data_IF_283662056785
#
_entry.id   IF_283662056785
#
_cell.length_a   1.000
_cell.length_b   1.000
_cell.length_c   1.000
_cell.angle_alpha   90.00
_cell.angle_beta   90.00
_cell.angle_gamma   90.00
#
_symmetry.space_group_name_H-M   'P 1'
#
loop_
_entity.id
_entity.type
_entity.pdbx_description
1 polymer ?
#
# COMPACT_ATOMS: atom_id res chain seq x y z
N UNK A 1 -19.37 -28.55 -35.81
CA UNK A 1 -18.94 -27.15 -36.45
C UNK A 1 -18.37 -26.36 -35.11
N UNK A 2 -17.18 -26.12 -34.66
CA UNK A 2 -17.22 -25.12 -33.45
C UNK A 2 -16.76 -23.75 -33.78
N UNK A 3 -18.02 -23.60 -32.84
CA UNK A 3 -18.69 -21.87 -32.53
C UNK A 3 -17.06 -21.10 -32.28
N UNK A 4 -16.52 -20.12 -33.04
CA UNK A 4 -15.67 -19.38 -32.99
C UNK A 4 -15.65 -18.04 -32.61
N UNK A 5 -15.82 -17.87 -31.25
CA UNK A 5 -15.98 -17.15 -29.87
C UNK A 5 -15.09 -15.59 -30.20
N UNK A 6 -14.91 -14.68 -31.05
CA UNK A 6 -14.52 -14.16 -31.27
C UNK A 6 -14.74 -12.56 -30.07
N UNK A 7 -14.22 -13.05 -29.02
CA UNK A 7 -14.82 -12.29 -28.43
C UNK A 7 -14.03 -10.80 -28.84
N UNK A 8 -15.24 -9.52 -28.90
CA UNK A 8 -14.50 -8.37 -29.57
C UNK A 8 -13.16 -7.51 -29.01
N UNK A 9 -12.55 -7.10 -29.63
CA UNK A 9 -11.59 -6.64 -28.85
C UNK A 9 -11.77 -5.50 -27.84
N UNK A 10 -12.92 -4.64 -27.77
CA UNK A 10 -13.16 -3.86 -27.02
C UNK A 10 -13.71 -4.33 -25.62
N UNK A 11 -14.27 -6.02 -25.46
CA UNK A 11 -14.39 -5.71 -24.16
C UNK A 11 -13.31 -6.40 -23.34
N UNK A 12 -12.40 -7.06 -24.07
CA UNK A 12 -10.82 -7.18 -23.55
C UNK A 12 -10.55 -5.70 -23.09
N UNK A 13 -10.48 -5.43 -23.56
CA UNK A 13 -9.97 -3.82 -23.28
C UNK A 13 -10.47 -3.12 -22.02
N UNK A 14 -12.21 -3.18 -21.77
CA UNK A 14 -12.80 -2.63 -21.52
C UNK A 14 -12.77 -3.43 -19.55
N UNK A 15 -12.41 -4.31 -19.72
CA UNK A 15 -12.00 -5.88 -18.58
C UNK A 15 -10.43 -5.29 -17.87
N UNK A 16 -9.89 -5.05 -19.39
CA UNK A 16 -8.59 -4.39 -18.27
C UNK A 16 -8.21 -3.09 -17.85
N UNK A 17 -9.42 -1.78 -18.47
CA UNK A 17 -9.58 -0.84 -18.03
C UNK A 17 -10.04 -0.99 -16.48
N UNK A 18 -10.84 -1.31 -16.39
CA UNK A 18 -11.75 -1.75 -15.35
C UNK A 18 -10.95 -2.44 -13.83
N UNK A 19 -10.20 -3.71 -14.27
CA UNK A 19 -9.01 -4.35 -13.57
C UNK A 19 -7.57 -3.41 -13.34
N UNK A 20 -7.53 -2.03 -14.17
CA UNK A 20 -6.45 -1.78 -13.86
C UNK A 20 -7.33 -0.58 -12.70
N UNK A 21 -8.14 0.34 -13.25
CA UNK A 21 -8.66 0.93 -12.11
C UNK A 21 -8.95 0.66 -10.76
N UNK A 22 -9.78 -0.59 -11.05
CA UNK A 22 -9.97 -0.75 -9.01
C UNK A 22 -8.33 -1.07 -8.57
N UNK A 23 -7.05 -1.87 -9.51
CA UNK A 23 -6.01 -1.99 -8.55
C UNK A 23 -5.19 -0.49 -8.44
N UNK A 24 -5.49 0.70 -9.29
CA UNK A 24 -4.95 1.90 -9.16
C UNK A 24 -5.62 2.23 -7.57
N UNK A 25 -6.73 2.12 -7.56
CA UNK A 25 -7.45 2.92 -6.28
C UNK A 25 -6.94 1.55 -5.18
N UNK A 26 -6.94 0.95 -5.17
CA UNK A 26 -6.53 -0.11 -4.21
C UNK A 26 -4.89 0.52 -3.27
N UNK A 27 -3.84 0.83 -4.71
CA UNK A 27 -2.87 1.45 -4.44
C UNK A 27 -2.90 2.63 -4.25
N UNK A 28 -4.31 3.91 -3.67
CA UNK A 28 -4.00 4.52 -2.93
C UNK A 28 -3.63 4.34 -1.77
N UNK A 29 -2.44 4.07 -1.57
CA UNK A 29 -2.27 3.20 -0.47
C UNK A 29 -0.88 4.41 0.44
N UNK A 30 -1.80 4.70 1.63
CA UNK A 30 -1.14 5.48 3.07
C UNK A 30 0.45 4.71 3.02
N UNK A 31 0.59 3.33 2.54
CA UNK A 31 1.71 2.52 3.26
C UNK A 31 2.94 3.02 1.50
N UNK A 32 2.24 3.67 0.24
CA UNK A 32 3.26 3.84 -0.89
C UNK A 32 3.60 5.00 -0.41
N UNK A 33 3.26 6.10 0.41
CA UNK A 33 3.99 7.02 1.22
C UNK A 33 4.79 7.47 2.07
N UNK A 34 4.46 6.34 2.70
CA UNK A 34 5.18 5.88 3.95
C UNK A 34 6.81 5.47 3.59
N UNK A 35 6.40 4.11 2.35
CA UNK A 35 7.43 3.73 1.80
C UNK A 35 8.62 4.89 1.32
N UNK A 36 7.67 5.80 1.10
CA UNK A 36 8.74 6.86 0.03
C UNK A 36 9.38 7.80 0.58
N UNK A 37 8.71 8.42 1.88
CA UNK A 37 9.16 8.76 3.38
C UNK A 37 10.44 8.45 4.13
N UNK A 38 10.24 6.71 4.45
CA UNK A 38 11.81 6.19 4.66
C UNK A 38 12.52 5.85 3.93
N UNK A 39 12.01 5.83 2.83
CA UNK A 39 13.71 5.90 2.00
C UNK A 39 14.18 4.45 1.49
N UNK A 40 15.75 4.01 1.60
CA UNK A 40 15.95 2.40 1.99
C UNK A 40 16.75 2.17 2.88
N UNK A 41 16.39 1.19 3.35
CA UNK A 41 16.62 0.43 5.00
C UNK A 41 15.50 0.61 5.66
N UNK A 42 14.41 0.07 5.11
CA UNK A 42 13.12 0.08 5.88
C UNK A 42 12.95 -1.76 6.30
N UNK A 43 12.11 -2.46 7.25
CA UNK A 43 11.54 -3.58 7.34
C UNK A 43 10.31 -3.35 7.65
N UNK A 44 9.22 -4.06 6.96
CA UNK A 44 7.93 -3.46 6.97
C UNK A 44 7.13 -4.84 7.42
N UNK A 45 6.17 -5.36 8.20
CA UNK A 45 6.00 -6.70 8.46
C UNK A 45 4.45 -6.54 8.77
N UNK A 46 3.42 -6.96 8.41
CA UNK A 46 2.45 -7.16 8.86
C UNK A 46 1.89 -8.55 9.52
N UNK A 47 1.46 -8.16 10.74
CA UNK A 47 1.00 -9.59 11.10
C UNK A 47 -0.10 -8.91 12.10
N UNK A 48 -1.23 -9.53 11.42
CA UNK A 48 -2.55 -9.00 12.22
C UNK A 48 -2.56 -9.53 13.70
N UNK A 49 -3.16 -8.05 14.69
CA UNK A 49 -3.67 -7.15 14.26
C UNK A 49 -2.22 -6.32 14.45
N UNK A 50 -1.21 -6.29 14.14
CA UNK A 50 0.00 -5.82 14.49
C UNK A 50 1.00 -5.48 13.04
N UNK A 51 1.33 -4.09 13.17
CA UNK A 51 1.94 -3.32 11.54
C UNK A 51 3.19 -3.14 12.25
N UNK A 52 4.48 -4.19 12.11
CA UNK A 52 5.79 -3.48 12.54
C UNK A 52 6.51 -3.18 11.78
N UNK A 53 6.96 -1.83 11.91
CA UNK A 53 7.61 -0.97 10.93
C UNK A 53 9.32 -1.07 11.95
N UNK A 54 10.36 -1.19 10.82
CA UNK A 54 11.79 -0.73 11.51
C UNK A 54 12.46 0.09 9.90
N UNK A 55 12.41 1.26 10.15
CA UNK A 55 13.43 2.25 9.65
C UNK A 55 15.25 1.64 9.72
N UNK A 56 16.06 2.47 8.96
CA UNK A 56 17.31 2.48 8.44
C UNK A 56 18.11 3.29 9.76
N UNK A 57 17.38 3.95 10.78
CA UNK A 57 17.66 4.22 11.71
C UNK A 57 17.68 3.53 13.01
N UNK A 58 16.96 2.35 12.54
CA UNK A 58 16.83 1.11 13.85
C UNK A 58 15.83 1.63 14.84
N UNK A 59 15.03 2.63 14.29
CA UNK A 59 13.90 3.14 15.15
C UNK A 59 12.60 1.80 15.03
N UNK A 60 12.03 1.18 15.63
CA UNK A 60 11.13 0.43 15.53
C UNK A 60 9.64 0.86 16.21
N UNK A 61 8.50 0.91 15.18
CA UNK A 61 7.25 1.26 15.46
C UNK A 61 6.47 0.68 14.99
N UNK A 62 5.17 0.31 15.75
CA UNK A 62 4.32 -0.42 16.13
C UNK A 62 3.08 0.15 15.94
N UNK A 63 2.05 -0.26 15.08
CA UNK A 63 1.15 0.44 15.15
C UNK A 63 -0.11 -0.99 15.15
N UNK A 64 -1.14 -0.84 15.98
CA UNK A 64 -2.32 -2.12 16.23
C UNK A 64 -3.02 -1.45 15.33
N UNK A 65 -3.57 -2.29 14.29
CA UNK A 65 -5.04 -1.68 13.50
C UNK A 65 -5.63 -2.98 12.99
N UNK A 66 -7.00 -3.08 12.52
CA UNK A 66 -7.84 -4.26 11.70
C UNK A 66 -7.41 -4.72 10.75
N UNK A 67 -6.89 -3.76 10.00
CA UNK A 67 -6.49 -3.22 8.42
C UNK A 67 -4.85 -3.07 8.41
N UNK A 68 -4.37 -3.84 7.55
CA UNK A 68 -3.11 -3.63 6.98
C UNK A 68 -2.57 -1.63 6.58
N UNK A 69 -3.81 -1.25 5.98
CA UNK A 69 -4.10 -0.19 5.23
C UNK A 69 -4.38 1.14 6.63
N UNK A 70 -5.20 0.65 7.27
CA UNK A 70 -5.57 1.48 8.74
C UNK A 70 -3.96 1.95 9.73
N UNK A 71 -3.31 0.58 9.33
CA UNK A 71 -2.00 0.80 10.07
C UNK A 71 -0.68 1.21 9.66
N UNK A 72 -0.95 1.32 8.12
CA UNK A 72 0.14 2.56 7.63
C UNK A 72 -0.45 3.73 7.96
N UNK A 73 -1.47 4.05 7.69
CA UNK A 73 -2.13 5.52 8.01
C UNK A 73 -1.80 5.88 9.62
N UNK A 74 -1.77 5.51 10.32
CA UNK A 74 -1.63 5.77 11.55
C UNK A 74 0.38 5.82 11.68
N UNK A 75 1.01 4.07 11.00
CA UNK A 75 2.21 5.12 11.52
C UNK A 75 2.91 5.99 10.80
N UNK A 76 2.07 6.62 9.39
CA UNK A 76 2.50 7.97 8.49
C UNK A 76 2.38 8.89 9.29
N UNK A 77 1.16 9.00 10.17
CA UNK A 77 1.11 10.15 11.17
C UNK A 77 2.09 10.06 12.08
N UNK A 78 2.38 8.86 12.95
CA UNK A 78 3.55 8.98 13.96
C UNK A 78 4.75 9.52 13.64
N UNK A 79 5.08 8.89 12.19
CA UNK A 79 6.43 9.15 11.55
C UNK A 79 6.90 10.92 10.78
N UNK A 80 5.24 11.62 10.66
CA UNK A 80 5.72 13.02 10.04
C UNK A 80 5.73 13.73 11.43
N UNK A 81 4.53 13.27 12.64
CA UNK A 81 4.83 14.40 13.69
C UNK A 81 6.54 13.91 14.51
N UNK A 82 7.04 12.75 14.33
CA UNK A 82 8.68 12.53 14.59
C UNK A 82 9.07 13.38 13.87
N UNK A 83 9.35 13.77 12.86
CA UNK A 83 10.11 13.82 11.42
C UNK A 83 9.91 16.12 12.01
N UNK A 84 8.41 16.32 12.23
CA UNK A 84 8.25 17.65 12.42
C UNK A 84 8.76 18.28 14.10
N UNK A 85 9.04 17.35 15.07
CA UNK A 85 10.02 17.50 16.36
C UNK A 85 11.58 17.48 15.73
N UNK A 86 11.60 17.03 14.70
CA UNK A 86 13.31 17.18 14.37
C UNK A 86 14.33 18.49 13.95
N UNK A 87 13.27 18.84 13.63
CA UNK A 87 13.54 20.29 12.46
C UNK A 87 13.55 21.33 13.68
#
# INVERSE_FOLDING_TARGET
MPNKSILPFGVVTLALVATTALYSWWQHDDCAVLKQTLGSGYFLRWAEPQLILVTADKQTYMASANSQSSACSHLLEQLENTLKTKK
#
